data_IF_304684921619
#
_entry.id   IF_304684921619
#
_cell.length_a   1.000
_cell.length_b   1.000
_cell.length_c   1.000
_cell.angle_alpha   90.00
_cell.angle_beta   90.00
_cell.angle_gamma   90.00
#
_symmetry.space_group_name_H-M   'P 1'
#
loop_
_entity.id
_entity.type
_entity.pdbx_description
1 polymer ?
#
# COMPACT_ATOMS: atom_id res chain seq x y z
N UNK A 1 16.16 13.34 -10.56
CA UNK A 1 14.84 13.73 -11.31
C UNK A 1 14.19 14.61 -10.49
N UNK A 2 13.89 15.57 -10.99
CA UNK A 2 12.68 16.89 -10.40
C UNK A 2 11.52 16.57 -10.59
N UNK A 3 10.75 15.93 -9.68
CA UNK A 3 9.71 16.11 -10.22
C UNK A 3 8.83 17.17 -10.88
N UNK A 4 9.14 18.33 -10.49
CA UNK A 4 8.38 19.92 -10.34
C UNK A 4 9.03 20.05 -12.27
N UNK A 5 9.24 19.20 -13.01
CA UNK A 5 10.00 19.25 -14.67
C UNK A 5 8.84 18.30 -15.06
N UNK A 6 8.49 17.40 -14.64
CA UNK A 6 7.90 16.58 -15.41
C UNK A 6 6.24 17.40 -15.98
N UNK A 7 5.90 16.94 -17.12
CA UNK A 7 4.71 17.13 -17.89
C UNK A 7 3.58 16.97 -16.68
N UNK A 8 2.43 17.54 -17.44
CA UNK A 8 1.08 16.97 -16.72
C UNK A 8 0.70 16.14 -17.08
N UNK A 9 0.20 15.06 -16.51
CA UNK A 9 0.20 13.44 -16.11
C UNK A 9 -0.85 12.95 -18.17
N UNK A 10 -1.68 14.05 -17.90
CA UNK A 10 -2.64 13.34 -19.13
C UNK A 10 -1.50 13.88 -19.98
N UNK A 11 -1.08 15.21 -20.38
CA UNK A 11 -0.17 15.23 -21.54
C UNK A 11 0.99 14.22 -21.59
N UNK A 12 1.79 13.68 -20.92
CA UNK A 12 2.58 12.21 -20.40
C UNK A 12 1.84 11.39 -21.05
N UNK A 13 0.92 11.28 -20.39
CA UNK A 13 0.22 9.56 -21.16
C UNK A 13 -0.25 9.90 -21.85
N UNK A 14 -0.81 10.97 -23.20
CA UNK A 14 -1.15 10.68 -24.48
C UNK A 14 -0.12 10.87 -25.13
N UNK A 15 0.82 11.77 -24.82
CA UNK A 15 2.42 11.48 -25.85
C UNK A 15 2.76 9.88 -25.79
N UNK A 16 2.86 9.20 -24.69
CA UNK A 16 3.23 7.88 -24.45
C UNK A 16 2.25 6.94 -25.48
N UNK A 17 0.99 7.19 -25.45
CA UNK A 17 -0.13 6.63 -26.33
C UNK A 17 0.42 6.80 -27.43
N UNK A 18 0.73 7.56 -27.58
CA UNK A 18 0.63 8.28 -29.43
C UNK A 18 2.20 7.64 -29.89
N UNK A 19 3.43 7.39 -29.47
CA UNK A 19 4.54 6.79 -29.69
C UNK A 19 4.32 5.29 -29.75
N UNK A 20 3.29 4.75 -28.38
CA UNK A 20 3.01 3.10 -28.73
C UNK A 20 2.21 3.30 -29.90
N UNK A 21 0.99 4.32 -30.97
CA UNK A 21 0.67 3.78 -32.03
C UNK A 21 1.53 4.08 -32.96
N UNK A 22 2.63 4.66 -33.18
CA UNK A 22 3.29 5.35 -33.94
C UNK A 22 4.39 4.34 -34.13
N UNK A 23 5.03 3.01 -33.14
CA UNK A 23 5.71 2.10 -33.00
C UNK A 23 4.48 0.91 -33.65
N UNK A 24 3.33 0.84 -33.23
CA UNK A 24 2.77 -0.09 -33.50
C UNK A 24 2.42 -0.34 -35.27
N UNK A 25 2.43 1.20 -35.66
CA UNK A 25 1.82 1.49 -36.75
C UNK A 25 3.35 0.84 -37.79
N UNK A 26 4.28 0.68 -37.32
CA UNK A 26 5.95 0.98 -37.75
C UNK A 26 6.18 -0.45 -37.93
N UNK A 27 5.71 -1.32 -36.97
CA UNK A 27 5.83 -2.98 -37.17
C UNK A 27 7.09 -3.16 -36.36
N UNK A 28 7.46 -4.53 -35.87
CA UNK A 28 8.04 -5.25 -34.85
C UNK A 28 9.22 -4.81 -33.94
N UNK A 29 9.86 -4.05 -35.04
CA UNK A 29 11.53 -3.23 -34.24
C UNK A 29 11.68 -1.93 -34.63
N UNK A 30 11.96 -1.08 -34.15
CA UNK A 30 12.33 0.07 -34.41
C UNK A 30 13.80 0.11 -34.70
N UNK A 31 14.47 1.09 -35.82
CA UNK A 31 15.94 1.18 -35.51
C UNK A 31 16.95 1.47 -34.67
N UNK A 32 16.25 1.90 -33.28
CA UNK A 32 17.21 2.16 -32.07
C UNK A 32 16.73 1.17 -31.08
N UNK A 33 16.25 -0.23 -31.49
CA UNK A 33 15.56 -1.15 -30.61
C UNK A 33 14.73 -0.90 -29.36
N UNK A 34 14.49 0.15 -29.60
CA UNK A 34 13.09 0.73 -28.34
C UNK A 34 11.77 -0.05 -28.62
N UNK A 35 11.18 -0.39 -27.46
CA UNK A 35 9.80 -0.62 -27.82
C UNK A 35 8.80 0.02 -26.55
N UNK A 36 8.18 0.10 -27.36
CA UNK A 36 6.67 1.00 -26.75
C UNK A 36 5.57 0.20 -26.98
N UNK A 37 4.64 0.27 -25.82
CA UNK A 37 3.85 -1.14 -26.44
C UNK A 37 2.45 -0.30 -25.29
N UNK A 38 1.26 -0.67 -25.36
CA UNK A 38 0.05 -0.48 -24.53
C UNK A 38 -0.50 -2.02 -23.76
N UNK A 39 -0.33 -2.20 -22.17
CA UNK A 39 -1.65 -3.14 -21.55
C UNK A 39 -2.58 -2.44 -21.10
N UNK A 40 -3.69 -3.50 -22.11
CA UNK A 40 -5.22 -1.97 -21.85
C UNK A 40 -5.87 -3.04 -20.49
N UNK A 41 -4.97 -4.15 -19.78
CA UNK A 41 -5.90 -4.76 -18.76
C UNK A 41 -5.45 -4.13 -17.30
N UNK A 42 -3.97 -3.48 -17.22
CA UNK A 42 -3.65 -2.81 -16.06
C UNK A 42 -3.54 -1.48 -16.26
N UNK A 43 -3.84 -1.02 -17.96
CA UNK A 43 -3.75 0.89 -18.29
C UNK A 43 -2.31 1.16 -18.32
N UNK A 44 -1.51 0.30 -18.70
CA UNK A 44 0.08 0.75 -18.44
C UNK A 44 0.74 0.86 -19.89
N UNK A 45 1.51 2.18 -19.87
CA UNK A 45 2.34 2.25 -21.55
C UNK A 45 3.78 1.84 -21.20
N UNK A 46 4.02 1.21 -21.44
CA UNK A 46 5.65 -0.14 -21.47
C UNK A 46 6.71 1.40 -22.50
N UNK A 47 7.60 2.05 -22.11
CA UNK A 47 8.92 2.14 -22.89
C UNK A 47 9.99 1.08 -22.99
N UNK A 48 10.36 0.14 -23.48
CA UNK A 48 11.93 -0.41 -23.28
C UNK A 48 12.95 0.18 -24.12
N UNK A 49 14.07 0.85 -23.82
CA UNK A 49 15.21 0.96 -24.82
C UNK A 49 16.56 -0.04 -24.89
N UNK A 50 16.82 0.11 -25.84
CA UNK A 50 18.20 -0.83 -26.02
C UNK A 50 19.24 -1.04 -25.51
N UNK A 51 19.60 -0.37 -24.29
CA UNK A 51 20.51 -0.40 -23.43
C UNK A 51 20.01 -1.24 -22.32
N UNK A 52 18.75 -1.67 -22.24
CA UNK A 52 17.98 -2.10 -20.71
C UNK A 52 17.48 -1.05 -20.13
N UNK A 53 17.38 0.37 -20.18
CA UNK A 53 16.62 1.15 -19.53
C UNK A 53 15.14 0.79 -20.09
N UNK A 54 14.22 0.91 -19.11
CA UNK A 54 12.91 0.97 -18.84
C UNK A 54 11.85 2.04 -18.15
N UNK A 55 10.74 1.89 -19.29
CA UNK A 55 9.80 3.17 -17.94
C UNK A 55 8.93 2.78 -18.49
N UNK A 56 7.62 3.13 -17.09
CA UNK A 56 6.12 2.30 -17.21
C UNK A 56 5.23 3.77 -16.46
N UNK A 57 4.44 3.57 -17.42
CA UNK A 57 3.27 4.58 -16.46
C UNK A 57 1.80 4.05 -16.73
N UNK A 58 0.99 4.12 -15.56
CA UNK A 58 -0.23 4.03 -15.07
C UNK A 58 -1.01 4.45 -15.08
N UNK A 59 -2.46 4.86 -15.78
CA UNK A 59 -3.48 5.72 -15.54
C UNK A 59 -4.69 4.63 -14.69
N UNK A 60 -5.32 5.17 -13.77
CA UNK A 60 -6.00 5.32 -13.07
C UNK A 60 -7.30 6.27 -13.32
N UNK A 61 -8.35 6.20 -12.51
CA UNK A 61 -9.31 7.18 -12.46
C UNK A 61 -8.51 8.50 -11.73
N UNK A 62 -7.92 8.19 -10.27
CA UNK A 62 -7.32 9.21 -9.95
C UNK A 62 -5.97 9.70 -9.46
N UNK A 63 -5.23 8.90 -10.25
CA UNK A 63 -3.58 8.80 -10.25
C UNK A 63 -2.98 8.41 -11.62
N UNK A 64 -1.60 8.81 -11.41
CA UNK A 64 -0.97 8.34 -12.96
C UNK A 64 0.52 8.36 -11.43
N UNK A 65 1.16 7.11 -11.99
CA UNK A 65 1.72 6.33 -11.69
C UNK A 65 3.25 5.62 -12.44
N UNK A 66 4.56 6.64 -12.77
CA UNK A 66 5.66 6.50 -13.02
C UNK A 66 6.26 5.97 -12.62
N UNK A 67 7.12 4.86 -13.59
CA UNK A 67 8.54 4.02 -12.67
C UNK A 67 9.41 3.82 -13.51
N UNK A 68 10.34 3.29 -13.36
CA UNK A 68 11.80 2.72 -14.17
C UNK A 68 13.12 2.84 -13.58
N UNK A 69 13.64 2.35 -14.81
CA UNK A 69 15.14 1.94 -13.84
C UNK A 69 15.77 2.46 -15.54
N UNK A 70 16.84 2.89 -15.37
CA UNK A 70 17.67 3.32 -16.20
C UNK A 70 18.91 1.91 -16.37
N UNK A 71 19.83 2.08 -17.46
CA UNK A 71 20.88 1.17 -17.42
C UNK A 71 21.70 1.26 -16.29
N UNK A 72 22.29 2.37 -16.40
CA UNK A 72 22.95 3.51 -15.27
C UNK A 72 23.02 2.85 -13.47
N UNK A 73 21.57 2.05 -13.39
CA UNK A 73 21.27 2.04 -12.17
C UNK A 73 22.07 1.02 -11.50
N UNK A 74 22.81 1.11 -10.42
CA UNK A 74 23.55 0.25 -9.58
C UNK A 74 22.39 -1.58 -10.08
N UNK A 75 23.60 -2.49 -9.50
CA UNK A 75 23.21 -3.58 -10.08
C UNK A 75 22.21 -4.10 -9.24
N UNK A 76 22.02 -3.64 -7.48
CA UNK A 76 20.83 -3.98 -6.66
C UNK A 76 20.79 -3.04 -6.14
N UNK A 77 19.93 -2.09 -6.73
CA UNK A 77 19.77 -0.72 -6.09
C UNK A 77 18.49 -0.66 -5.39
N UNK A 78 18.26 -0.47 -4.44
CA UNK A 78 16.97 0.00 -3.31
C UNK A 78 16.24 0.27 -4.15
N UNK A 79 14.95 -0.56 -3.68
CA UNK A 79 13.53 -0.40 -4.28
C UNK A 79 13.05 0.97 -4.36
N UNK A 80 12.70 1.66 -5.29
CA UNK A 80 12.17 2.53 -4.65
C UNK A 80 10.48 2.89 -4.76
N UNK A 81 9.86 1.71 -4.52
CA UNK A 81 8.47 0.91 -4.12
C UNK A 81 8.85 1.51 -2.58
N UNK A 82 9.66 0.84 -2.41
CA UNK A 82 10.13 1.15 -0.49
C UNK A 82 9.09 2.92 0.46
N UNK A 83 9.25 3.80 -0.49
CA UNK A 83 9.16 5.05 0.03
C UNK A 83 7.87 5.46 -0.54
N UNK A 84 7.01 4.96 -1.74
CA UNK A 84 6.39 5.76 -2.31
C UNK A 84 5.07 4.92 -1.46
N UNK A 85 4.05 5.89 -1.60
CA UNK A 85 2.95 5.63 -1.10
C UNK A 85 2.07 4.72 -1.50
N UNK A 86 1.79 3.62 -0.73
CA UNK A 86 0.96 2.49 -1.09
C UNK A 86 0.20 2.81 -2.17
N UNK A 87 -0.93 3.56 -2.05
CA UNK A 87 -1.88 4.19 -2.98
C UNK A 87 -1.43 4.06 -4.01
N UNK A 88 0.07 4.97 -4.41
CA UNK A 88 0.88 4.61 -5.75
C UNK A 88 1.33 3.58 -6.24
N UNK A 89 0.97 2.45 -5.47
CA UNK A 89 1.68 1.08 -6.07
C UNK A 89 0.11 -0.11 -6.60
N UNK A 90 0.22 -0.53 -7.25
CA UNK A 90 -0.61 -1.89 -8.15
C UNK A 90 -0.01 -3.09 -8.27
N UNK A 91 -0.58 -3.96 -8.72
CA UNK A 91 0.61 -5.18 -9.35
C UNK A 91 1.18 -4.74 -10.50
N UNK A 92 1.02 -4.05 -11.42
CA UNK A 92 1.76 -3.68 -12.37
C UNK A 92 2.85 -2.99 -11.94
N UNK A 93 2.92 -1.97 -10.52
CA UNK A 93 4.45 -1.56 -10.26
C UNK A 93 5.13 -2.97 -9.69
N UNK A 94 4.77 -4.33 -9.48
CA UNK A 94 5.64 -5.70 -8.99
C UNK A 94 6.70 -5.48 -10.46
N UNK A 95 6.32 -5.00 -11.78
CA UNK A 95 7.26 -5.51 -12.61
C UNK A 95 9.10 -4.85 -12.31
N UNK A 96 10.08 -5.46 -12.18
CA UNK A 96 11.35 -5.25 -11.83
C UNK A 96 11.14 -4.98 -10.55
N UNK A 97 12.72 -3.71 -10.64
CA UNK A 97 13.45 -3.13 -9.48
C UNK A 97 13.22 -1.94 -9.77
N UNK A 98 12.75 -0.85 -9.39
CA UNK A 98 12.78 0.23 -10.01
C UNK A 98 13.49 1.04 -9.06
N UNK A 99 14.28 2.06 -9.69
CA UNK A 99 15.25 3.24 -9.29
C UNK A 99 14.69 4.40 -9.04
N UNK A 100 13.43 4.52 -8.87
CA UNK A 100 12.40 5.76 -9.03
C UNK A 100 10.97 5.26 -9.62
N UNK A 101 10.31 6.41 -9.02
CA UNK A 101 9.07 6.15 -8.36
C UNK A 101 8.64 7.51 -8.51
N UNK A 102 7.81 7.89 -9.19
CA UNK A 102 6.81 9.46 -9.16
C UNK A 102 5.42 8.86 -9.68
N UNK A 103 4.51 9.83 -9.07
CA UNK A 103 3.21 9.77 -8.44
C UNK A 103 2.44 10.88 -8.76
N UNK A 104 1.36 11.00 -9.54
CA UNK A 104 0.50 12.46 -9.12
C UNK A 104 -0.19 12.12 -8.40
N UNK A 105 -0.99 12.92 -7.52
CA UNK A 105 -2.06 13.66 -7.04
C UNK A 105 -1.97 14.81 -6.11
N UNK A 106 -3.26 15.22 -6.39
CA UNK A 106 -4.04 17.05 -5.63
C UNK A 106 -3.29 17.68 -6.35
N UNK A 107 -2.88 17.28 -7.75
CA UNK A 107 -2.20 18.67 -8.76
C UNK A 107 -0.90 18.86 -9.14
N UNK A 108 0.08 17.45 -8.58
CA UNK A 108 0.97 17.59 -8.20
C UNK A 108 1.90 16.64 -7.79
N UNK A 109 3.19 16.44 -9.02
CA UNK A 109 4.02 15.34 -9.27
C UNK A 109 5.06 15.07 -7.38
N UNK A 110 4.91 14.01 -7.26
CA UNK A 110 5.78 13.53 -6.00
C UNK A 110 6.42 12.48 -6.49
N UNK A 111 7.66 11.74 -5.89
CA UNK A 111 8.75 11.35 -5.99
C UNK A 111 9.24 10.22 -4.68
N UNK A 112 9.15 9.54 -4.85
CA UNK A 112 10.49 8.13 -4.32
C UNK A 112 11.84 8.01 -4.81
N UNK A 113 12.48 8.83 -4.64
CA UNK A 113 13.92 8.25 -5.17
C UNK A 113 15.05 7.64 -4.62
N UNK A 114 15.26 6.33 -4.39
CA UNK A 114 16.16 6.03 -3.55
C UNK A 114 17.64 5.79 -3.85
N UNK A 115 17.83 6.04 -4.52
CA UNK A 115 19.86 6.74 -5.75
C UNK A 115 19.44 7.34 -6.08
N UNK A 116 19.92 8.59 -6.82
CA UNK A 116 20.48 9.25 -7.79
C UNK A 116 20.62 9.05 -8.76
N UNK A 117 19.82 8.55 -9.96
CA UNK A 117 19.47 7.95 -11.00
C UNK A 117 19.27 9.04 -12.20
N UNK A 118 20.83 9.73 -12.60
CA UNK A 118 21.05 10.44 -13.75
C UNK A 118 20.57 10.23 -14.93
N UNK A 119 20.33 8.67 -14.86
CA UNK A 119 19.80 8.01 -16.81
C UNK A 119 18.24 8.31 -16.60
N UNK A 120 17.89 8.89 -15.59
CA UNK A 120 16.05 9.09 -15.52
C UNK A 120 15.72 10.16 -16.66
N UNK A 121 15.79 11.23 -16.46
CA UNK A 121 16.24 12.68 -17.99
C UNK A 121 16.10 11.96 -19.28
N UNK A 122 16.91 11.29 -19.27
CA UNK A 122 17.39 10.21 -20.98
C UNK A 122 16.02 9.53 -20.80
N UNK A 123 15.67 8.82 -20.17
CA UNK A 123 14.35 7.82 -20.36
C UNK A 123 12.89 8.68 -20.62
N UNK A 124 13.14 9.67 -20.47
CA UNK A 124 11.72 10.53 -20.43
C UNK A 124 11.66 11.32 -22.29
N UNK A 125 13.01 11.36 -22.61
CA UNK A 125 13.53 12.42 -23.92
C UNK A 125 12.56 11.48 -25.02
N UNK A 126 12.26 10.39 -25.35
CA UNK A 126 11.52 10.12 -26.26
C UNK A 126 9.98 10.75 -26.08
N UNK A 127 9.64 10.63 -25.31
CA UNK A 127 8.24 10.83 -25.12
C UNK A 127 8.09 12.78 -24.73
N UNK A 128 9.17 12.94 -24.74
CA UNK A 128 9.10 14.66 -25.52
C UNK A 128 9.31 15.25 -26.88
N UNK A 129 9.61 14.22 -27.20
CA UNK A 129 9.69 14.32 -29.06
C UNK A 129 8.64 14.12 -29.94
N UNK A 130 7.38 13.50 -29.10
CA UNK A 130 6.62 12.82 -30.19
C UNK A 130 6.05 14.45 -30.50
N UNK A 131 5.35 14.41 -31.61
CA UNK A 131 4.62 15.08 -32.22
C UNK A 131 3.27 15.51 -31.41
N UNK A 132 3.44 16.92 -30.69
CA UNK A 132 2.14 17.29 -29.34
C UNK A 132 0.50 17.23 -30.80
N UNK A 133 0.56 17.42 -32.20
CA UNK A 133 -0.29 17.40 -32.80
C UNK A 133 -1.34 15.76 -32.92
N UNK A 134 0.02 15.08 -32.93
CA UNK A 134 -0.21 13.15 -32.89
C UNK A 134 -1.16 12.97 -31.85
N UNK A 135 -0.28 13.75 -30.42
CA UNK A 135 -0.61 13.68 -28.99
C UNK A 135 -2.55 13.96 -29.18
N UNK A 136 -2.39 15.12 -29.45
CA UNK A 136 -3.90 15.54 -29.20
C UNK A 136 -5.19 15.02 -30.00
N UNK A 137 -4.80 14.37 -31.06
CA UNK A 137 -5.50 13.68 -31.69
C UNK A 137 -5.94 12.48 -31.46
N UNK A 138 -5.11 11.69 -30.46
CA UNK A 138 -5.05 10.60 -30.13
C UNK A 138 -5.95 10.80 -28.81
N UNK A 139 -5.62 12.05 -28.20
CA UNK A 139 -6.43 12.00 -26.87
C UNK A 139 -7.76 12.35 -27.02
N UNK A 140 -8.17 13.47 -27.98
CA UNK A 140 -9.39 13.55 -28.77
C UNK A 140 -10.26 12.35 -29.69
N UNK A 141 -9.75 11.16 -29.28
CA UNK A 141 -10.29 9.99 -30.37
C UNK A 141 -10.60 9.99 -31.74
N UNK A 142 -10.19 11.15 -32.32
CA UNK A 142 -10.38 11.49 -33.97
C UNK A 142 -9.19 11.31 -34.91
N UNK A 143 -8.20 10.31 -34.24
CA UNK A 143 -7.33 9.79 -34.88
C UNK A 143 -7.84 9.02 -36.26
N UNK A 144 -7.68 9.21 -37.70
CA UNK A 144 -8.04 8.53 -38.59
C UNK A 144 -6.70 7.80 -39.31
N UNK A 145 -6.58 7.14 -40.05
CA UNK A 145 -5.88 6.11 -40.67
C UNK A 145 -4.94 7.01 -41.59
N UNK A 146 -5.52 7.69 -42.63
CA UNK A 146 -5.06 9.42 -43.45
C UNK A 146 -3.75 10.11 -42.20
N UNK A 147 -4.63 10.90 -40.91
CA UNK A 147 -3.94 11.35 -40.02
C UNK A 147 -3.01 10.31 -39.59
N UNK A 148 -2.59 9.42 -39.06
CA UNK A 148 -1.66 8.68 -38.85
C UNK A 148 -0.56 8.64 -39.34
N UNK A 149 -0.90 8.11 -41.33
CA UNK A 149 -0.14 7.78 -41.63
C UNK A 149 0.72 9.15 -42.45
N UNK A 150 0.15 10.37 -41.93
CA UNK A 150 0.72 11.77 -42.25
C UNK A 150 2.14 11.53 -41.44
N UNK A 151 2.04 11.23 -40.09
CA UNK A 151 3.09 10.80 -39.36
C UNK A 151 4.23 10.19 -39.39
N UNK A 152 4.01 9.10 -40.23
CA UNK A 152 5.06 8.03 -40.34
C UNK A 152 6.08 8.02 -41.86
N UNK A 153 7.42 8.01 -41.51
CA UNK A 153 8.61 8.26 -41.70
C UNK A 153 8.59 7.42 -43.09
N UNK A 154 7.55 6.01 -43.07
CA UNK A 154 7.71 5.08 -44.37
C UNK A 154 6.18 4.76 -44.00
N UNK A 155 5.56 4.23 -45.18
CA UNK A 155 4.06 3.56 -45.65
C UNK A 155 4.19 2.35 -44.65
N UNK A 156 3.13 2.50 -43.36
CA UNK A 156 2.76 1.14 -42.91
C UNK A 156 1.55 0.17 -43.71
N UNK A 157 2.03 -1.16 -43.20
CA UNK A 157 0.71 -1.96 -43.59
C UNK A 157 -0.63 -1.60 -43.24
N UNK A 158 -1.58 -1.90 -43.95
CA UNK A 158 -3.10 -1.77 -43.55
C UNK A 158 -3.58 -2.42 -42.52
N UNK A 159 -2.96 -3.29 -41.92
CA UNK A 159 -3.09 -4.24 -40.81
C UNK A 159 -2.46 -3.32 -39.09
N UNK A 160 -1.32 -3.38 -39.43
CA UNK A 160 -0.65 -2.23 -38.75
C UNK A 160 -1.41 -1.09 -37.98
N UNK A 161 -1.68 -0.32 -39.15
CA UNK A 161 -2.45 0.98 -39.01
C UNK A 161 -3.63 0.64 -38.46
N UNK A 162 -4.39 0.08 -38.58
CA UNK A 162 -5.56 -0.83 -37.85
C UNK A 162 -5.80 -1.33 -36.33
N UNK A 163 -4.44 -2.06 -36.31
CA UNK A 163 -3.53 -2.63 -34.89
C UNK A 163 -3.59 -1.09 -34.22
N UNK A 164 -2.79 -0.20 -34.72
CA UNK A 164 -2.36 0.77 -34.05
C UNK A 164 -3.35 1.98 -33.67
N UNK A 165 -4.72 2.00 -34.59
CA UNK A 165 -6.10 2.88 -33.96
C UNK A 165 -6.69 1.97 -33.16
N UNK A 166 -7.06 0.85 -33.20
CA UNK A 166 -7.27 0.02 -32.17
C UNK A 166 -6.72 0.05 -31.04
N UNK A 167 -5.62 0.14 -30.60
CA UNK A 167 -4.48 0.85 -29.59
C UNK A 167 -5.30 1.83 -29.03
N UNK A 168 -5.43 3.09 -29.58
CA UNK A 168 -5.59 4.14 -29.29
C UNK A 168 -6.93 4.48 -28.77
N UNK A 169 -7.60 3.26 -29.30
CA UNK A 169 -8.99 3.91 -28.71
C UNK A 169 -9.42 2.89 -27.09
N UNK A 170 -8.30 1.84 -27.74
CA UNK A 170 -8.35 0.98 -26.06
C UNK A 170 -7.90 2.17 -24.91
N UNK A 171 -6.92 2.92 -25.41
CA UNK A 171 -6.05 3.68 -24.48
C UNK A 171 -7.45 4.88 -24.05
N UNK A 172 -8.08 5.14 -24.48
CA UNK A 172 -9.12 6.33 -24.24
C UNK A 172 -10.30 5.99 -23.77
N UNK A 173 -10.26 4.62 -23.47
CA UNK A 173 -11.40 4.36 -22.49
C UNK A 173 -11.25 4.31 -20.90
N UNK A 174 -12.37 4.61 -20.21
CA UNK A 174 -11.95 4.87 -18.81
C UNK A 174 -10.92 4.18 -18.27
N UNK A 175 -10.47 4.86 -16.99
CA UNK A 175 -9.07 4.05 -16.49
C UNK A 175 -10.00 3.42 -15.07
N UNK A 176 -9.19 1.83 -15.13
CA UNK A 176 -10.01 1.54 -14.03
C UNK A 176 -9.81 1.76 -12.75
N UNK A 177 -10.90 1.51 -11.74
CA UNK A 177 -10.13 1.69 -10.45
C UNK A 177 -9.68 0.63 -9.92
N UNK A 178 -8.47 1.00 -9.21
CA UNK A 178 -6.92 0.22 -9.05
C UNK A 178 -7.72 -0.79 -7.80
N UNK A 179 -8.02 -2.04 -8.20
CA UNK A 179 -8.43 -2.97 -6.47
C UNK A 179 -7.21 -2.20 -5.41
N UNK A 180 -7.91 -2.42 -3.60
CA UNK A 180 -6.74 -1.56 -2.63
C UNK A 180 -6.32 -2.90 -2.46
N UNK A 181 -6.46 -4.00 -2.76
CA UNK A 181 -5.62 -5.34 -2.04
C UNK A 181 -3.79 -5.00 -1.68
N UNK A 182 -3.80 -5.36 -2.62
CA UNK A 182 -1.57 -4.73 -2.44
C UNK A 182 -1.57 -3.59 -1.33
N UNK A 183 -1.95 -2.66 -1.81
CA UNK A 183 -1.90 -1.18 -0.69
C UNK A 183 -2.09 -1.70 0.21
N UNK A 184 -2.97 -2.44 0.94
CA UNK A 184 -3.71 -2.32 2.36
C UNK A 184 -2.55 -3.11 2.88
N UNK A 185 -2.09 -3.96 2.15
CA UNK A 185 -0.52 -4.95 3.17
C UNK A 185 0.41 -4.65 3.00
N UNK A 186 0.75 -3.61 2.36
CA UNK A 186 2.11 -2.90 2.60
C UNK A 186 2.05 -1.78 3.47
N UNK A 187 1.01 -0.92 3.30
CA UNK A 187 1.22 0.01 4.59
C UNK A 187 0.55 0.03 5.57
N UNK A 188 0.37 -2.17 6.23
CA UNK A 188 -0.09 -2.82 6.97
C UNK A 188 1.54 -2.98 7.82
N UNK A 189 2.24 -3.62 6.96
CA UNK A 189 3.75 -4.07 6.87
C UNK A 189 4.38 -2.74 7.22
N UNK A 190 4.13 -1.40 6.83
CA UNK A 190 4.69 -0.33 6.86
C UNK A 190 4.49 0.11 8.23
N UNK A 191 3.51 0.27 8.77
CA UNK A 191 3.07 0.48 9.83
C UNK A 191 3.77 -0.25 10.96
N UNK A 192 3.24 -1.90 10.85
CA UNK A 192 3.83 -2.84 11.77
C UNK A 192 5.12 -2.43 11.83
N UNK A 193 6.06 -2.14 10.76
CA UNK A 193 7.29 -1.69 11.24
C UNK A 193 7.69 -0.62 12.50
N UNK A 194 7.44 0.43 11.54
CA UNK A 194 7.26 1.35 12.30
C UNK A 194 7.20 1.63 14.16
N UNK A 195 6.07 0.88 14.21
CA UNK A 195 5.74 0.31 15.43
C UNK A 195 6.42 -0.43 16.03
N UNK A 196 7.42 -1.16 15.63
CA UNK A 196 8.78 -1.99 16.04
C UNK A 196 9.59 -1.09 16.44
N UNK A 197 9.67 -0.15 15.69
CA UNK A 197 11.00 1.09 15.92
C UNK A 197 10.44 2.19 17.29
N UNK A 198 8.95 2.36 16.97
CA UNK A 198 8.58 3.34 17.61
C UNK A 198 9.12 3.52 19.66
N UNK A 199 9.27 4.48 19.96
CA UNK A 199 9.64 4.29 21.39
C UNK A 199 8.06 4.72 22.33
N UNK A 200 8.01 4.08 23.22
CA UNK A 200 6.79 3.79 24.32
C UNK A 200 7.11 4.97 24.88
N UNK A 201 5.83 5.91 24.82
CA UNK A 201 5.45 7.05 25.63
C UNK A 201 5.05 6.85 26.90
N UNK A 202 5.56 7.45 28.13
CA UNK A 202 5.37 7.11 29.62
C UNK A 202 3.97 7.78 30.13
N UNK A 203 3.08 6.93 30.27
CA UNK A 203 1.79 7.38 30.80
C UNK A 203 1.65 7.64 32.29
N UNK A 204 2.62 7.20 33.03
CA UNK A 204 2.37 7.18 34.75
C UNK A 204 1.75 6.59 35.29
N UNK A 205 1.68 5.40 34.34
CA UNK A 205 0.91 4.54 35.06
C UNK A 205 1.51 3.44 35.90
N UNK A 206 0.85 2.51 36.99
CA UNK A 206 1.53 1.60 37.71
C UNK A 206 1.91 0.61 37.07
N UNK A 207 2.98 -0.05 37.12
CA UNK A 207 3.73 -0.84 36.77
C UNK A 207 3.26 -2.39 37.49
N UNK A 208 2.53 -2.30 38.44
CA UNK A 208 1.58 -3.79 38.90
C UNK A 208 0.34 -3.17 39.57
N UNK A 209 -0.52 -3.25 38.56
CA UNK A 209 -2.10 -2.88 38.54
C UNK A 209 -2.69 -4.26 39.78
N UNK A 210 -3.20 -3.35 41.02
CA UNK A 210 -3.43 -3.93 41.82
C UNK A 210 -4.65 -5.27 41.75
N UNK A 211 -5.29 -5.25 40.53
CA UNK A 211 -6.34 -5.90 40.03
C UNK A 211 -5.85 -7.29 39.11
N UNK A 212 -4.43 -7.12 38.59
CA UNK A 212 -3.78 -7.86 38.03
C UNK A 212 -3.11 -8.81 38.81
N UNK A 213 -2.59 -8.36 40.51
CA UNK A 213 -1.75 -8.67 41.87
C UNK A 213 -3.20 -9.29 42.06
N UNK A 214 -4.09 -9.07 42.44
CA UNK A 214 -4.92 -10.04 42.99
C UNK A 214 -5.80 -11.34 42.51
N UNK A 215 -5.89 -10.65 41.40
CA UNK A 215 -6.66 -11.92 40.01
C UNK A 215 -5.41 -12.78 40.34
N UNK A 216 -4.27 -12.83 40.46
CA UNK A 216 -3.13 -13.65 40.24
C UNK A 216 -2.85 -14.33 41.61
N UNK A 217 -2.89 -14.06 42.77
CA UNK A 217 -3.30 -14.23 43.77
C UNK A 217 -4.50 -15.73 43.86
N UNK A 218 -5.85 -15.51 44.01
CA UNK A 218 -6.57 -15.76 43.64
C UNK A 218 -6.98 -17.24 42.92
N UNK A 219 -7.05 -16.89 41.67
CA UNK A 219 -6.88 -17.66 40.52
C UNK A 219 -5.78 -17.57 39.64
N UNK A 220 -4.75 -17.01 39.84
CA UNK A 220 -3.42 -17.99 39.01
C UNK A 220 -2.96 -19.34 39.13
N UNK A 221 -2.16 -19.82 37.85
CA UNK A 221 -1.98 -20.98 38.32
C UNK A 221 -0.67 -20.68 39.37
N UNK A 222 -0.10 -21.67 40.16
CA UNK A 222 1.04 -21.82 40.94
C UNK A 222 2.54 -22.12 40.17
N UNK A 223 2.12 -22.79 39.13
CA UNK A 223 3.32 -23.03 37.72
C UNK A 223 3.34 -21.56 36.75
N UNK A 224 4.35 -21.11 36.68
CA UNK A 224 4.93 -20.34 35.59
C UNK A 224 3.96 -20.21 34.19
N UNK A 225 3.47 -19.01 34.25
CA UNK A 225 3.10 -18.88 32.91
C UNK A 225 2.97 -17.87 32.57
N UNK A 226 2.57 -17.07 30.96
CA UNK A 226 2.52 -16.34 30.05
C UNK A 226 1.69 -15.65 29.29
N UNK A 227 0.67 -14.68 29.61
CA UNK A 227 -0.84 -14.54 29.03
C UNK A 227 -0.06 -13.01 28.42
N UNK A 228 -0.76 -13.03 26.75
CA UNK A 228 -0.50 -12.03 26.13
C UNK A 228 -1.38 -11.91 25.35
N UNK A 229 -1.87 -10.46 25.13
CA UNK A 229 -3.23 -10.41 24.39
C UNK A 229 -2.83 -8.60 23.85
N UNK A 230 -3.46 -8.98 22.97
CA UNK A 230 -3.59 -7.46 21.47
C UNK A 230 -5.04 -6.86 21.51
N UNK A 231 -5.31 -5.93 21.26
CA UNK A 231 -6.36 -4.97 21.19
C UNK A 231 -7.06 -5.04 19.75
N UNK A 232 -8.27 -5.43 19.51
CA UNK A 232 -9.05 -5.00 18.08
C UNK A 232 -9.83 -4.85 18.49
N UNK A 233 -10.29 -3.23 17.88
CA UNK A 233 -11.40 -2.10 18.51
C UNK A 233 -11.52 -2.54 20.35
N UNK A 234 -12.26 -3.30 20.75
CA UNK A 234 -12.98 -3.70 22.24
C UNK A 234 -12.20 -5.06 22.53
N UNK A 235 -12.31 -5.89 21.75
CA UNK A 235 -11.88 -7.48 22.21
C UNK A 235 -10.48 -7.58 22.13
N UNK A 236 -10.31 -8.06 23.03
CA UNK A 236 -8.83 -8.76 23.53
C UNK A 236 -9.26 -10.02 22.99
N UNK A 237 -8.10 -10.29 21.79
CA UNK A 237 -7.36 -11.28 21.35
C UNK A 237 -6.31 -11.98 21.72
N UNK A 238 -5.97 -13.20 22.65
CA UNK A 238 -4.87 -13.70 23.46
C UNK A 238 -3.75 -13.90 21.86
N UNK A 239 -2.75 -14.19 22.64
CA UNK A 239 -1.19 -14.17 21.81
C UNK A 239 -1.19 -15.76 21.10
N UNK A 240 -1.25 -16.46 20.66
CA UNK A 240 -1.31 -17.84 19.77
C UNK A 240 -0.16 -18.44 20.78
N UNK A 241 0.90 -17.90 21.05
CA UNK A 241 2.04 -18.93 21.63
C UNK A 241 1.77 -18.43 23.43
N UNK A 242 0.26 -17.76 24.27
CA UNK A 242 0.10 -17.73 25.35
C UNK A 242 0.29 -18.95 26.18
N UNK A 243 0.50 -19.30 27.45
CA UNK A 243 0.42 -20.48 27.76
C UNK A 243 -1.39 -20.71 28.20
N UNK A 244 -1.22 -22.34 28.12
CA UNK A 244 -2.73 -22.81 28.51
C UNK A 244 -2.98 -22.84 29.57
N UNK A 245 -3.95 -21.76 29.91
CA UNK A 245 -4.40 -21.38 31.64
C UNK A 245 -5.79 -22.49 31.43
N UNK A 246 -6.06 -22.55 32.50
CA UNK A 246 -7.51 -22.90 32.86
C UNK A 246 -9.12 -22.31 32.59
N UNK A 247 -9.75 -22.91 31.85
CA UNK A 247 -10.89 -22.18 31.05
C UNK A 247 -11.33 -21.04 32.28
N UNK A 248 -11.31 -21.21 33.34
CA UNK A 248 -12.23 -20.73 34.53
C UNK A 248 -11.06 -19.29 34.65
N UNK A 249 -9.89 -19.71 34.89
CA UNK A 249 -8.71 -18.88 35.34
C UNK A 249 -8.58 -17.52 33.77
N UNK A 250 -8.77 -18.19 32.72
CA UNK A 250 -8.54 -17.55 31.47
C UNK A 250 -10.13 -16.41 31.32
N UNK A 251 -10.92 -16.96 31.62
CA UNK A 251 -12.13 -16.17 31.32
C UNK A 251 -11.72 -15.10 32.26
N UNK A 252 -11.66 -15.19 33.66
CA UNK A 252 -11.63 -14.16 35.02
C UNK A 252 -10.26 -13.28 34.19
N UNK A 253 -9.71 -13.65 34.13
CA UNK A 253 -7.97 -12.78 33.78
C UNK A 253 -8.57 -12.19 32.37
N UNK A 254 -9.62 -12.94 31.49
CA UNK A 254 -9.73 -11.94 30.31
C UNK A 254 -10.70 -10.72 30.66
N UNK A 255 -11.67 -10.93 31.85
CA UNK A 255 -12.71 -9.70 32.18
C UNK A 255 -11.41 -8.83 33.60
N UNK A 256 -10.66 -9.18 34.00
CA UNK A 256 -9.95 -8.06 34.56
C UNK A 256 -8.80 -7.49 33.64
N UNK A 257 -8.63 -7.74 32.33
CA UNK A 257 -7.54 -7.07 31.83
C UNK A 257 -8.49 -5.93 30.67
N UNK A 258 -9.98 -6.53 30.82
CA UNK A 258 -10.66 -5.65 30.11
C UNK A 258 -11.26 -4.46 30.71
N UNK A 259 -11.40 -4.49 32.13
CA UNK A 259 -11.82 -3.98 32.85
C UNK A 259 -10.76 -2.42 33.38
N UNK A 260 -9.41 -3.34 33.22
CA UNK A 260 -8.20 -2.68 33.63
C UNK A 260 -7.69 -1.69 32.11
N UNK A 261 -8.13 -2.63 31.12
CA UNK A 261 -7.96 -1.74 29.78
C UNK A 261 -8.88 -0.22 29.90
N UNK A 262 -10.33 -0.47 30.19
CA UNK A 262 -11.04 1.10 30.26
C UNK A 262 -10.70 1.69 31.71
N UNK A 263 -10.41 0.87 33.00
CA UNK A 263 -9.05 2.26 33.95
C UNK A 263 -8.34 2.62 33.43
N UNK A 264 -7.32 2.52 32.88
CA UNK A 264 -6.47 2.79 31.92
C UNK A 264 -6.39 3.45 30.89
N UNK A 265 -7.65 3.74 30.46
CA UNK A 265 -7.70 4.63 29.46
C UNK A 265 -8.02 6.10 29.62
N UNK A 266 -7.37 6.65 28.95
CA UNK A 266 -7.91 7.74 28.87
C UNK A 266 -8.19 8.83 28.02
N UNK A 267 -9.06 9.97 28.03
CA UNK A 267 -9.41 10.62 26.89
C UNK A 267 -8.04 11.65 26.17
N UNK A 268 -7.23 11.47 26.88
CA UNK A 268 -5.81 11.91 25.43
C UNK A 268 -5.03 11.29 25.07
N UNK A 269 -4.49 10.13 25.73
CA UNK A 269 -3.97 9.02 25.60
C UNK A 269 -4.53 7.66 24.80
N UNK A 270 -5.78 7.81 25.37
CA UNK A 270 -6.17 6.76 25.01
C UNK A 270 -5.85 5.36 25.68
N UNK A 271 -5.90 3.99 25.08
CA UNK A 271 -5.81 2.37 25.99
C UNK A 271 -4.52 1.89 25.12
N UNK A 272 -4.51 0.94 25.91
CA UNK A 272 -2.79 0.24 24.98
C UNK A 272 -3.38 -0.61 24.49
N UNK A 273 -2.31 -1.08 23.22
CA UNK A 273 -3.04 -2.08 22.43
C UNK A 273 -2.55 -3.09 22.52
N UNK A 274 -1.48 -3.56 23.42
CA UNK A 274 -0.41 -4.99 24.03
C UNK A 274 -0.71 -4.97 25.26
N UNK A 275 -0.90 -6.27 25.80
CA UNK A 275 -0.89 -6.31 27.34
C UNK A 275 -0.19 -7.51 27.47
N UNK A 276 0.57 -7.85 28.51
CA UNK A 276 1.31 -8.99 28.69
C UNK A 276 1.20 -9.72 30.55
N UNK A 277 0.65 -10.47 31.07
CA UNK A 277 0.71 -11.37 31.96
C UNK A 277 1.76 -12.55 31.97
N UNK A 278 2.86 -11.83 33.22
CA UNK A 278 4.03 -13.02 33.02
C UNK A 278 3.83 -13.48 34.70
N UNK A 279 3.83 -14.92 34.86
CA UNK A 279 4.45 -15.05 36.32
C UNK A 279 5.32 -16.14 36.48
N UNK A 280 6.20 -16.14 37.31
CA UNK A 280 7.39 -16.76 37.33
C UNK A 280 6.36 -18.34 39.03
N UNK A 281 4.90 -17.78 39.47
CA UNK A 281 4.33 -18.67 40.47
C UNK A 281 4.18 -18.31 41.57
N UNK A 282 5.65 -16.71 41.70
CA UNK A 282 5.24 -16.39 43.16
C UNK A 282 4.85 -14.70 42.97
N UNK A 283 6.05 -14.57 42.00
CA UNK A 283 5.72 -12.93 41.53
C UNK A 283 4.49 -12.78 40.39
N UNK A 284 4.51 -11.60 40.11
CA UNK A 284 3.07 -11.31 38.74
C UNK A 284 4.10 -9.97 38.17
N UNK A 285 4.46 -9.91 36.52
CA UNK A 285 4.61 -8.86 36.12
C UNK A 285 3.39 -8.25 35.42
N UNK A 286 3.18 -7.23 34.64
CA UNK A 286 2.51 -6.83 33.86
C UNK A 286 2.94 -5.69 33.01
N UNK A 287 2.93 -6.48 31.85
CA UNK A 287 3.64 -5.31 30.49
C UNK A 287 2.55 -4.89 29.69
N UNK A 288 2.39 -3.51 29.40
CA UNK A 288 1.61 -2.68 28.05
C UNK A 288 2.16 -2.24 27.81
N UNK A 289 2.18 -1.92 25.97
CA UNK A 289 2.10 -1.15 24.76
C UNK A 289 1.16 -0.61 24.50
N UNK A 290 0.97 0.81 24.61
CA UNK A 290 0.16 1.81 23.71
C UNK A 290 0.55 2.22 22.23
N UNK A 291 1.66 2.40 21.73
CA UNK A 291 2.14 2.68 20.80
C UNK A 291 3.04 1.85 20.39
N UNK A 292 3.86 0.76 20.57
CA UNK A 292 5.13 0.27 19.96
C UNK A 292 4.15 -1.26 19.53
N UNK A 293 4.94 -1.85 19.18
CA UNK A 293 4.82 -3.28 18.81
C UNK A 293 5.69 -3.89 19.49
N UNK A 294 5.17 -5.09 20.77
CA UNK A 294 6.68 -5.44 21.19
C UNK A 294 7.29 -6.49 21.05
N UNK A 295 8.40 -6.71 21.71
CA UNK A 295 9.09 -8.11 21.04
C UNK A 295 8.44 -9.12 21.81
N UNK A 296 8.19 -9.16 22.54
CA UNK A 296 7.28 -10.27 22.67
C UNK A 296 6.05 -11.03 22.16
N UNK A 297 5.47 -10.28 21.62
CA UNK A 297 4.22 -10.33 20.87
C UNK A 297 5.19 -10.62 19.21
N UNK A 298 4.47 -12.12 19.40
CA UNK A 298 5.39 -13.29 18.34
C UNK A 298 4.24 -13.23 17.02
N UNK A 299 3.85 -12.63 16.49
CA UNK A 299 3.28 -12.45 15.11
C UNK A 299 4.19 -13.55 14.02
N UNK A 300 3.51 -14.79 13.84
CA UNK A 300 3.95 -15.82 12.77
C UNK A 300 3.26 -15.38 11.22
N UNK A 301 2.33 -14.34 11.28
CA UNK A 301 2.07 -13.93 9.92
C UNK A 301 1.81 -12.67 9.96
N UNK A 302 1.71 -11.79 9.05
CA UNK A 302 0.99 -10.45 9.32
C UNK A 302 -0.36 -10.19 9.44
N UNK A 303 -1.53 -11.04 8.66
CA UNK A 303 -2.48 -11.21 9.40
C UNK A 303 -2.98 -11.28 10.83
N UNK A 304 -1.69 -11.56 11.77
CA UNK A 304 -1.92 -11.60 13.14
C UNK A 304 -1.84 -10.49 14.06
N UNK A 305 -1.55 -9.26 13.24
CA UNK A 305 -1.15 -8.00 14.11
C UNK A 305 -2.37 -6.98 13.88
N UNK A 306 -2.56 -5.86 14.53
CA UNK A 306 -3.61 -5.31 14.43
C UNK A 306 -4.27 -4.73 13.47
N UNK A 307 -5.27 -5.03 12.77
CA UNK A 307 -6.01 -4.15 11.40
C UNK A 307 -5.30 -2.90 11.30
N UNK A 308 -5.16 -1.88 9.99
CA UNK A 308 -5.40 -1.23 9.74
C UNK A 308 -6.63 -0.10 10.58
N UNK A 309 -7.69 -0.76 10.36
CA UNK A 309 -8.60 -0.11 10.77
C UNK A 309 -9.34 0.00 12.75
N UNK A 310 -8.41 -1.23 12.98
CA UNK A 310 -8.50 -0.73 14.41
C UNK A 310 -7.90 0.10 14.63
N UNK A 311 -6.12 0.45 14.24
CA UNK A 311 -5.56 1.26 14.88
C UNK A 311 -6.15 2.45 14.36
N UNK A 312 -6.67 2.56 13.33
CA UNK A 312 -7.32 4.18 12.93
C UNK A 312 -8.18 4.02 13.85
N UNK A 313 -8.93 3.30 14.30
CA UNK A 313 -10.60 3.67 14.94
C UNK A 313 -9.45 3.92 16.82
N UNK A 314 -8.12 3.75 16.80
CA UNK A 314 -8.04 3.79 18.06
C UNK A 314 -7.37 4.67 18.49
N UNK A 315 -6.48 5.25 17.34
CA UNK A 315 -5.78 6.83 17.09
C UNK A 315 -6.65 7.75 16.91
N UNK A 316 -8.09 7.75 16.72
CA UNK A 316 -9.00 8.37 16.53
C UNK A 316 -8.93 8.86 17.74
N UNK A 317 -9.26 8.28 18.57
CA UNK A 317 -9.93 8.20 20.21
C UNK A 317 -8.64 9.32 20.67
N UNK A 318 -7.55 9.44 20.35
CA UNK A 318 -6.35 10.13 20.89
C UNK A 318 -6.18 11.21 20.40
N UNK A 319 -5.73 12.17 21.30
CA UNK A 319 -5.20 13.12 20.88
C UNK A 319 -3.86 13.11 20.16
N UNK A 320 -3.88 14.60 18.81
CA UNK A 320 -2.54 14.29 18.36
C UNK A 320 -1.23 14.55 19.13
N UNK A 321 -1.16 15.01 20.48
CA UNK A 321 0.13 15.19 20.98
C UNK A 321 -0.07 13.55 21.70
N UNK A 322 -0.48 12.55 21.90
CA UNK A 322 -0.27 11.60 21.95
C UNK A 322 -0.47 10.23 20.59
N UNK A 323 -0.40 11.07 19.90
CA UNK A 323 -0.22 9.66 18.55
C UNK A 323 1.13 9.59 18.28
N UNK A 324 1.44 8.50 18.21
CA UNK A 324 3.08 7.73 17.64
C UNK A 324 3.08 8.60 16.57
N UNK A 325 4.22 8.52 15.36
CA UNK A 325 4.51 9.20 14.44
C UNK A 325 3.99 8.16 13.19
N UNK A 326 4.05 6.81 13.53
CA UNK A 326 3.25 6.07 12.72
C UNK A 326 2.13 6.26 12.58
N UNK A 327 1.25 6.72 13.46
CA UNK A 327 -0.48 7.53 13.27
C UNK A 327 -0.39 7.95 12.11
N UNK A 328 0.51 8.80 11.74
CA UNK A 328 -0.15 9.94 10.00
C UNK A 328 -0.17 8.84 9.08
N UNK A 329 0.73 7.76 9.04
CA UNK A 329 0.55 6.65 7.56
C UNK A 329 -0.87 6.18 7.37
N UNK A 330 -1.91 6.23 8.80
CA UNK A 330 -3.15 5.61 9.28
C UNK A 330 -4.27 6.49 7.73
N UNK A 331 -4.61 5.73 7.24
CA UNK A 331 -6.18 6.46 6.54
C UNK A 331 -7.05 7.29 7.32
N UNK A 332 -7.27 8.66 6.81
CA UNK A 332 -8.45 9.35 7.88
C UNK A 332 -9.83 8.69 7.80
N UNK A 333 -10.19 8.65 8.69
CA UNK A 333 -11.66 7.87 9.10
C UNK A 333 -12.59 7.61 7.71
N UNK A 334 -12.55 7.70 7.08
CA UNK A 334 -13.79 8.04 5.71
C UNK A 334 -13.09 6.60 4.81
N UNK A 335 -13.45 5.31 5.64
CA UNK A 335 -13.74 4.00 4.81
C UNK A 335 -14.01 2.79 5.33
N UNK A 336 -15.47 2.77 6.26
CA UNK A 336 -15.91 1.73 6.85
C UNK A 336 -15.17 0.45 5.56
N UNK A 337 -15.40 -0.54 6.19
CA UNK A 337 -13.89 -1.98 5.75
C UNK A 337 -15.07 -2.43 4.66
N UNK A 338 -15.00 -2.66 3.04
CA UNK A 338 -15.55 -3.15 2.36
C UNK A 338 -15.61 -4.72 2.99
N UNK A 339 -14.69 -5.51 3.40
CA UNK A 339 -14.32 -7.02 3.59
C UNK A 339 -16.02 -6.90 4.62
N UNK A 340 -16.90 -6.10 5.44
CA UNK A 340 -17.73 -6.47 6.08
C UNK A 340 -19.08 -6.98 5.26
N UNK A 341 -19.06 -6.62 3.83
CA UNK A 341 -20.08 -6.77 3.32
C UNK A 341 -20.19 -8.23 2.32
N UNK A 342 -18.80 -9.13 2.21
CA UNK A 342 -18.73 -10.06 1.40
C UNK A 342 -19.27 -11.32 2.77
N UNK A 343 -19.39 -11.22 3.66
CA UNK A 343 -20.02 -12.57 5.16
C UNK A 343 -21.62 -11.97 5.11
N UNK A 344 -22.36 -10.79 4.55
CA UNK A 344 -23.75 -10.33 4.63
C UNK A 344 -24.52 -11.25 3.85
N UNK A 345 -24.04 -11.76 2.70
CA UNK A 345 -24.95 -12.15 1.17
C UNK A 345 -24.56 -13.80 1.46
N UNK A 346 -23.88 -14.14 2.14
CA UNK A 346 -23.77 -15.81 2.33
C UNK A 346 -24.75 -16.66 3.57
N UNK A 347 -25.34 -15.95 3.98
CA UNK A 347 -26.46 -16.15 5.30
C UNK A 347 -28.18 -16.05 4.70
N UNK A 348 -28.10 -15.65 3.22
CA UNK A 348 -29.79 -15.49 3.03
C UNK A 348 -30.21 -16.25 2.24
N UNK A 349 -29.90 -17.78 2.39
CA UNK A 349 -29.99 -18.31 0.81
C UNK A 349 -30.19 -20.12 1.85
N UNK A 350 -31.02 -19.89 2.41
CA UNK A 350 -31.51 -21.51 2.93
C UNK A 350 -32.84 -21.32 3.73
N UNK A 351 -34.49 -21.78 3.25
CA UNK A 351 -35.10 -21.36 3.57
C UNK A 351 -36.90 -21.68 3.14
N UNK A 352 -37.04 -22.26 2.49
CA UNK A 352 -38.53 -23.10 2.06
C UNK A 352 -38.30 -24.23 1.28
N UNK A 353 -38.23 -24.71 1.79
CA UNK A 353 -38.96 -25.94 0.95
C UNK A 353 -39.68 -27.39 2.20
N UNK A 354 -40.69 -27.14 2.93
CA UNK A 354 -41.15 -28.14 3.68
C UNK A 354 -42.55 -28.57 4.60
#
# INVERSE_FOLDING_TARGET
MDPERLPEPDDLWWSWVALAVLQRALGPTPPDGSRCGFDPEHRVVRLDLADGSWLRLQRSLRRHVLWGRSADAPPAPPDARRDAPAWALSGATEEGRPTFLAWHAHGEWDSAVTVADPGVEQLLRPLLSVDPRLASRVAAGTLSADGLEAHLSRPARPRDVRAALDLARAAASPAPLLAPGAVAVRLRDQVHRQMREAPEADRMLMQRPPSVVRWAAVHGPATPYEYAVMVRREQLVPAVDSTRLPATARRSLMTVLQLLRGEESAADHGAWLFARVVSDGVVVDFDRCFDGWPSWWRATHPSQGPALGDLTWEMQQRTPAWRPTWASLLPAGETADPAASADATSASGRGHDS
#
